data_IF_565154068601
#
_entry.id   IF_565154068601
#
_cell.length_a   1.000
_cell.length_b   1.000
_cell.length_c   1.000
_cell.angle_alpha   90.00
_cell.angle_beta   90.00
_cell.angle_gamma   90.00
#
_symmetry.space_group_name_H-M   'P 1'
#
loop_
_entity.id
_entity.type
_entity.pdbx_description
1 polymer ?
#
# COMPACT_ATOMS: atom_id res chain seq x y z
N UNK A 1 24.41 14.57 1.08
CA UNK A 1 25.11 13.52 1.66
C UNK A 1 26.27 13.30 0.71
N UNK A 2 26.83 12.96 1.11
CA UNK A 2 28.33 12.66 0.29
C UNK A 2 29.34 10.76 0.95
N UNK A 3 28.80 10.54 0.26
CA UNK A 3 29.09 8.91 0.25
C UNK A 3 30.82 8.73 -0.07
N UNK A 4 31.21 7.54 0.35
CA UNK A 4 32.64 6.68 0.70
C UNK A 4 33.05 7.17 -0.39
N UNK A 5 32.56 7.47 -1.41
CA UNK A 5 33.29 7.14 -3.22
C UNK A 5 32.96 9.07 -3.43
N UNK A 6 32.78 9.86 -2.58
CA UNK A 6 32.91 11.49 -2.52
C UNK A 6 31.76 11.96 -3.27
N UNK A 7 30.50 11.35 -4.03
CA UNK A 7 29.84 11.79 -4.62
C UNK A 7 28.38 11.91 -3.77
N UNK A 8 27.92 13.16 -4.22
CA UNK A 8 26.76 13.58 -3.39
C UNK A 8 25.57 12.84 -4.26
N UNK A 9 24.97 12.42 -2.90
CA UNK A 9 23.57 11.67 -3.25
C UNK A 9 22.73 12.31 -2.66
N UNK A 10 21.56 12.35 -2.67
CA UNK A 10 20.43 12.42 -1.45
C UNK A 10 19.95 11.31 -1.01
N UNK A 11 20.09 11.35 0.75
CA UNK A 11 19.26 10.35 1.55
C UNK A 11 18.21 10.59 1.84
N UNK A 12 17.63 9.37 1.31
CA UNK A 12 16.05 8.82 1.41
C UNK A 12 16.04 8.16 2.73
N UNK A 13 15.74 9.10 3.90
CA UNK A 13 15.18 8.06 5.37
C UNK A 13 13.68 8.47 5.25
N UNK A 14 13.66 6.96 5.23
CA UNK A 14 12.05 6.09 5.00
C UNK A 14 11.43 5.31 6.11
N UNK A 15 10.35 5.91 7.11
CA UNK A 15 9.90 4.88 8.15
C UNK A 15 10.42 3.30 7.20
N UNK A 16 10.97 2.29 8.68
CA UNK A 16 11.04 1.06 8.31
C UNK A 16 9.44 0.13 8.13
N UNK A 17 8.50 0.95 8.55
CA UNK A 17 7.04 0.37 8.82
C UNK A 17 6.48 -0.03 7.50
N UNK A 18 6.18 -1.03 7.38
CA UNK A 18 5.10 -0.63 6.16
C UNK A 18 3.82 -0.84 6.07
N UNK A 19 2.92 0.14 5.75
CA UNK A 19 1.68 0.09 6.39
C UNK A 19 1.03 -0.65 4.75
N UNK A 20 0.32 -1.82 5.14
CA UNK A 20 -0.55 -2.45 4.21
C UNK A 20 -1.82 -1.63 4.15
N UNK A 21 -1.95 -1.18 2.65
CA UNK A 21 -3.73 -0.36 2.82
C UNK A 21 -4.57 -1.29 1.33
N UNK A 22 -6.22 -1.17 1.82
CA UNK A 22 -6.72 -1.62 0.80
C UNK A 22 -6.51 -1.64 -0.29
N UNK A 23 -6.66 -2.38 -1.45
CA UNK A 23 -6.39 -2.27 -3.29
C UNK A 23 -7.80 -1.56 -3.56
N UNK A 24 -7.21 -0.62 -4.22
CA UNK A 24 -8.32 0.84 -5.28
C UNK A 24 -7.73 0.52 -6.14
N UNK A 25 -8.87 -0.12 -7.65
CA UNK A 25 -8.15 0.15 -9.18
C UNK A 25 -8.27 1.72 -8.98
N UNK A 26 -7.24 2.06 -9.56
CA UNK A 26 -6.80 3.18 -10.02
C UNK A 26 -6.11 3.37 -11.21
N UNK A 27 -5.57 4.51 -11.83
CA UNK A 27 -4.86 4.72 -12.77
C UNK A 27 -3.24 4.64 -12.25
N UNK A 28 -1.74 4.47 -12.91
CA UNK A 28 -0.59 4.94 -11.98
C UNK A 28 -0.73 6.47 -11.94
N UNK A 29 -0.53 6.40 -10.80
CA UNK A 29 -0.37 8.00 -10.48
C UNK A 29 0.57 7.80 -9.25
N UNK A 30 1.23 9.31 -9.47
CA UNK A 30 2.56 9.89 -8.08
C UNK A 30 2.78 9.80 -6.83
N UNK A 31 1.83 9.17 -6.29
CA UNK A 31 1.45 8.75 -5.34
C UNK A 31 1.10 9.70 -4.08
N UNK A 32 0.42 8.78 -2.78
CA UNK A 32 -0.83 9.44 -2.37
C UNK A 32 -0.51 10.74 -1.53
N UNK A 33 0.52 11.67 -1.82
CA UNK A 33 1.31 13.03 -1.41
C UNK A 33 -0.05 13.91 -1.46
N UNK A 34 -0.28 13.79 -2.67
CA UNK A 34 -1.15 14.58 -3.17
C UNK A 34 -2.84 14.37 -3.00
N UNK A 35 -2.50 13.56 -1.57
CA UNK A 35 -4.86 13.22 -1.27
C UNK A 35 -4.68 14.12 -0.03
N UNK A 36 -5.97 14.18 0.28
CA UNK A 36 -6.26 14.52 1.50
C UNK A 36 -6.65 12.94 2.77
N UNK A 37 -6.63 13.29 3.63
CA UNK A 37 -6.43 11.94 4.16
C UNK A 37 -7.73 11.35 4.16
N UNK A 38 -9.00 11.86 3.60
CA UNK A 38 -9.94 10.88 3.28
C UNK A 38 -9.76 10.69 2.21
N UNK A 39 -9.06 10.96 1.22
CA UNK A 39 -8.76 10.58 -0.32
C UNK A 39 -7.97 9.46 -0.60
N UNK A 40 -6.82 9.04 0.70
CA UNK A 40 -6.02 8.19 1.23
C UNK A 40 -6.81 7.02 1.20
N UNK A 41 -6.36 6.02 0.77
CA UNK A 41 -7.12 4.45 0.80
C UNK A 41 -6.58 4.05 2.59
N UNK A 42 -7.86 3.46 2.44
CA UNK A 42 -8.14 2.72 4.42
C UNK A 42 -6.89 1.84 4.54
N UNK A 43 -6.31 1.88 5.88
CA UNK A 43 -5.08 0.99 6.36
C UNK A 43 -5.79 -0.51 5.93
N UNK A 44 -5.25 -1.46 5.54
CA UNK A 44 -5.80 -2.91 5.43
C UNK A 44 -5.45 -3.23 7.31
N UNK A 45 -6.48 -3.19 7.77
CA UNK A 45 -6.38 -3.59 9.08
C UNK A 45 -6.60 -5.09 9.61
N UNK A 46 -5.60 -5.75 10.45
CA UNK A 46 -4.88 -6.77 10.93
C UNK A 46 -6.33 -8.06 10.77
N UNK A 47 -7.64 -7.18 11.47
CA UNK A 47 -8.42 -7.83 11.30
C UNK A 47 -9.61 -8.02 9.79
N UNK A 48 -9.37 -7.63 8.97
CA UNK A 48 -9.91 -7.40 7.75
C UNK A 48 -8.74 -8.77 6.97
N UNK A 49 -7.25 -8.41 7.30
CA UNK A 49 -6.46 -9.19 6.54
C UNK A 49 -6.34 -10.54 7.42
N UNK A 50 -6.74 -11.28 8.44
CA UNK A 50 -7.13 -12.40 9.11
C UNK A 50 -8.56 -12.87 8.70
N UNK A 51 -9.69 -12.00 8.24
CA UNK A 51 -10.97 -12.46 7.94
C UNK A 51 -10.46 -13.08 6.15
N UNK A 52 -10.18 -12.35 5.36
CA UNK A 52 -9.49 -12.23 4.17
C UNK A 52 -8.65 -13.95 4.02
N UNK A 53 -7.24 -13.95 4.97
CA UNK A 53 -7.07 -15.06 4.93
C UNK A 53 -7.56 -16.36 5.48
N UNK A 54 -8.57 -16.46 6.17
CA UNK A 54 -9.69 -17.60 6.28
C UNK A 54 -10.65 -17.91 5.67
N UNK A 55 -11.03 -17.08 4.33
CA UNK A 55 -11.67 -17.20 3.36
C UNK A 55 -11.28 -18.06 2.03
N UNK A 56 -11.52 -19.43 1.49
CA UNK A 56 -11.42 -19.91 0.27
C UNK A 56 -10.45 -18.96 -0.82
N UNK A 57 -9.99 -19.56 -1.20
CA UNK A 57 -9.40 -18.62 -2.69
C UNK A 57 -10.00 -18.57 -3.61
N UNK A 58 -11.23 -19.74 -4.16
CA UNK A 58 -12.46 -19.35 -5.24
C UNK A 58 -13.03 -18.10 -4.80
N UNK A 59 -13.50 -17.71 -3.83
CA UNK A 59 -14.49 -16.86 -3.07
C UNK A 59 -13.63 -15.52 -3.19
N UNK A 60 -12.03 -15.70 -2.50
CA UNK A 60 -11.35 -14.19 -2.34
C UNK A 60 -10.93 -13.64 -3.73
N UNK A 61 -10.91 -14.85 -4.95
CA UNK A 61 -10.97 -13.94 -6.53
C UNK A 61 -11.88 -14.05 -7.10
N UNK A 62 -13.07 -14.34 -6.88
CA UNK A 62 -14.10 -13.91 -7.23
C UNK A 62 -14.64 -11.62 -6.93
N UNK A 63 -14.83 -12.05 -5.08
CA UNK A 63 -14.62 -10.94 -4.87
C UNK A 63 -13.22 -9.76 -5.13
N UNK A 64 -12.05 -10.22 -5.50
CA UNK A 64 -11.18 -9.16 -6.22
C UNK A 64 -11.90 -8.69 -7.34
N UNK A 65 -12.17 -9.91 -8.27
CA UNK A 65 -13.01 -9.68 -9.43
C UNK A 65 -13.86 -8.52 -9.51
N UNK A 66 -14.76 -8.64 -8.68
CA UNK A 66 -15.96 -7.52 -8.12
C UNK A 66 -15.25 -6.60 -7.70
N UNK A 67 -14.56 -6.47 -7.64
CA UNK A 67 -13.24 -4.77 -6.64
C UNK A 67 -14.03 -4.71 -4.98
N UNK A 68 -14.26 -5.91 -4.28
CA UNK A 68 -15.15 -5.73 -3.28
C UNK A 68 -13.66 -6.15 -1.90
N UNK A 69 -12.75 -6.59 -2.76
CA UNK A 69 -11.34 -6.76 -1.88
C UNK A 69 -10.04 -5.96 -2.67
#
# INVERSE_FOLDING_TARGET
>A
FRDKDGIGRCRLVMQPKVIAVSPRPMRPFQGWRYFTEDAAPPDLTRAAAGSIATMPEPLRRELRDLGLL
#
